data_IF_403915959798
#
_entry.id   IF_403915959798
#
_cell.length_a   1.000
_cell.length_b   1.000
_cell.length_c   1.000
_cell.angle_alpha   90.00
_cell.angle_beta   90.00
_cell.angle_gamma   90.00
#
_symmetry.space_group_name_H-M   'P 1'
#
loop_
_entity.id
_entity.type
_entity.pdbx_description
1 polymer ?
#
# COMPACT_ATOMS: atom_id res chain seq x y z
N UNK A 1 -0.71 -0.61 58.95
CA UNK A 1 0.26 -0.22 58.07
C UNK A 1 -0.14 -1.19 57.08
N UNK A 2 -1.44 -1.47 56.92
CA UNK A 2 -1.84 -2.52 55.39
C UNK A 2 -2.73 -2.14 54.92
N UNK A 3 -3.72 -1.44 54.92
CA UNK A 3 -4.36 -0.36 54.09
C UNK A 3 -4.22 0.55 53.16
N UNK A 4 -3.14 1.15 53.65
CA UNK A 4 -2.69 2.42 52.71
C UNK A 4 -1.87 2.05 51.63
N UNK A 5 -1.16 1.11 52.03
CA UNK A 5 -0.43 0.28 50.89
C UNK A 5 -1.04 -0.16 49.63
N UNK A 6 -1.72 -0.97 49.78
CA UNK A 6 -3.18 -1.85 49.02
C UNK A 6 -4.03 -1.07 48.35
N UNK A 7 -4.76 0.50 49.12
CA UNK A 7 -4.75 1.24 48.42
C UNK A 7 -4.05 2.36 47.14
N UNK A 8 -2.73 2.53 47.51
CA UNK A 8 -2.07 3.05 46.67
C UNK A 8 -1.55 2.49 45.48
N UNK A 9 -1.00 0.44 45.80
CA UNK A 9 -1.21 -0.62 45.05
C UNK A 9 -2.34 -0.41 43.57
N UNK A 10 -3.70 -0.49 44.75
CA UNK A 10 -4.81 -0.13 43.84
C UNK A 10 -4.81 0.92 42.60
N UNK A 11 -4.50 1.99 43.05
CA UNK A 11 -4.36 3.63 42.34
C UNK A 11 -3.08 3.22 40.98
N UNK A 12 -1.80 2.23 41.48
CA UNK A 12 -1.13 2.07 40.29
C UNK A 12 -1.63 1.61 39.54
N UNK A 13 -2.38 0.18 39.70
CA UNK A 13 -2.77 -0.67 38.80
C UNK A 13 -4.11 -0.30 38.09
N UNK A 14 -4.47 0.66 38.52
CA UNK A 14 -5.76 1.67 37.57
C UNK A 14 -4.84 1.96 36.62
N UNK A 15 -3.76 2.92 37.21
CA UNK A 15 -3.16 4.49 36.17
C UNK A 15 -2.51 2.81 35.38
N UNK A 16 -1.59 1.89 35.35
CA UNK A 16 -1.23 1.24 34.83
C UNK A 16 -2.23 0.83 33.31
N UNK A 17 -3.31 0.44 33.84
CA UNK A 17 -4.34 0.01 33.00
C UNK A 17 -4.87 0.76 32.14
N UNK A 18 -5.16 2.21 32.55
CA UNK A 18 -5.63 3.38 31.76
C UNK A 18 -4.45 3.87 30.79
N UNK A 19 -3.10 3.88 31.43
CA UNK A 19 -2.17 4.10 30.34
C UNK A 19 -1.89 3.34 29.15
N UNK A 20 -1.98 1.84 29.70
CA UNK A 20 -1.56 0.99 28.31
C UNK A 20 -2.89 0.69 27.02
N UNK A 21 -4.27 1.17 28.12
CA UNK A 21 -5.67 0.95 26.95
C UNK A 21 -5.44 2.32 26.35
N UNK A 22 -4.93 3.71 26.36
CA UNK A 22 -4.57 4.99 26.11
C UNK A 22 -3.44 4.61 24.43
N UNK A 23 -2.60 3.66 24.93
CA UNK A 23 -1.72 3.28 24.40
C UNK A 23 -1.74 2.82 22.87
N UNK A 24 -2.81 1.46 23.36
CA UNK A 24 -3.06 1.08 22.39
C UNK A 24 -4.09 1.46 21.50
N UNK A 25 -5.25 2.31 22.05
CA UNK A 25 -6.04 3.24 20.94
C UNK A 25 -5.26 4.14 20.07
N UNK A 26 -3.99 4.67 21.02
CA UNK A 26 -3.17 5.53 19.99
C UNK A 26 -2.23 4.88 18.78
N UNK A 27 -1.92 3.57 18.88
CA UNK A 27 -1.58 2.38 18.48
C UNK A 27 -2.75 2.53 17.07
N UNK A 28 -4.00 1.60 17.29
CA UNK A 28 -4.69 1.66 16.55
C UNK A 28 -4.91 2.48 15.78
N UNK A 29 -5.09 3.38 16.25
CA UNK A 29 -5.45 5.38 15.35
C UNK A 29 -4.80 5.41 14.42
N UNK A 30 -3.15 5.35 14.70
CA UNK A 30 -2.40 5.30 14.13
C UNK A 30 -2.03 4.32 12.65
N UNK A 31 -2.34 3.11 12.73
CA UNK A 31 -2.43 2.28 12.04
C UNK A 31 -3.41 2.54 10.85
N UNK A 32 -4.67 2.81 11.28
CA UNK A 32 -6.06 3.12 10.57
C UNK A 32 -5.71 4.49 10.07
N UNK A 33 -4.82 5.60 10.36
CA UNK A 33 -4.52 6.36 9.50
C UNK A 33 -3.43 5.46 8.62
N UNK A 34 -2.86 5.03 8.80
CA UNK A 34 -1.50 4.54 7.95
C UNK A 34 -1.96 3.55 6.71
N UNK A 35 -3.00 3.06 7.20
CA UNK A 35 -3.70 2.25 5.88
C UNK A 35 -4.78 3.01 4.89
N UNK A 36 -4.99 4.65 5.40
CA UNK A 36 -5.68 5.24 3.88
C UNK A 36 -4.44 5.73 3.31
N UNK A 37 -3.24 5.70 3.92
CA UNK A 37 -2.19 6.20 3.18
C UNK A 37 -1.58 5.05 2.42
N UNK A 38 -1.45 4.15 2.60
CA UNK A 38 -1.28 2.54 1.79
C UNK A 38 -1.76 3.01 0.30
N UNK A 39 -2.62 3.50 -0.14
CA UNK A 39 -2.63 4.36 -1.46
C UNK A 39 -1.62 4.73 -1.89
N UNK A 40 -1.21 5.79 -1.45
CA UNK A 40 -0.13 6.77 -1.87
C UNK A 40 1.05 5.90 -1.85
N UNK A 41 1.65 5.24 -0.43
CA UNK A 41 2.68 4.44 -0.59
C UNK A 41 3.06 3.75 -2.27
N UNK A 42 1.64 2.94 -2.25
CA UNK A 42 2.08 1.80 -3.93
C UNK A 42 1.95 2.67 -4.68
N UNK A 43 1.22 3.78 -5.29
CA UNK A 43 1.57 4.32 -6.03
C UNK A 43 2.97 4.92 -6.64
N UNK A 44 3.36 5.59 -5.65
CA UNK A 44 4.77 5.98 -5.41
C UNK A 44 5.68 4.98 -5.24
N UNK A 45 5.82 3.77 -4.84
CA UNK A 45 6.58 3.09 -5.18
C UNK A 45 6.18 1.97 -6.75
N UNK A 46 4.90 2.00 -7.58
CA UNK A 46 4.60 1.72 -8.81
C UNK A 46 5.27 2.82 -9.64
N UNK A 47 5.30 4.20 -9.37
CA UNK A 47 5.38 5.06 -10.15
C UNK A 47 7.18 4.83 -10.36
N UNK A 48 7.96 4.51 -8.93
CA UNK A 48 9.44 4.99 -8.98
C UNK A 48 9.43 3.39 -10.02
N UNK A 49 8.96 2.22 -9.52
CA UNK A 49 9.42 0.70 -10.34
C UNK A 49 9.87 1.32 -11.70
N UNK A 50 8.25 1.97 -12.69
CA UNK A 50 7.55 2.05 -13.56
C UNK A 50 8.87 3.10 -14.38
N UNK A 51 9.64 3.99 -13.60
CA UNK A 51 10.38 5.26 -13.93
C UNK A 51 11.86 4.29 -14.43
N UNK A 52 12.40 3.28 -13.72
CA UNK A 52 13.74 2.27 -13.78
C UNK A 52 13.33 1.32 -14.67
N UNK A 53 12.23 1.10 -15.03
CA UNK A 53 11.89 -0.28 -15.52
C UNK A 53 11.58 -0.02 -17.26
N UNK A 54 10.62 0.99 -17.64
CA UNK A 54 10.53 1.35 -18.75
C UNK A 54 11.71 2.47 -19.80
N UNK A 55 12.10 1.86 -20.67
CA UNK A 55 12.89 2.70 -21.42
C UNK A 55 12.14 3.05 -23.05
N UNK A 56 10.90 2.26 -23.31
CA UNK A 56 9.63 2.28 -23.96
C UNK A 56 8.65 2.80 -23.80
N UNK A 57 8.41 3.82 -24.45
CA UNK A 57 6.80 4.39 -24.51
C UNK A 57 5.90 3.48 -24.42
N UNK A 58 5.65 2.61 -25.18
CA UNK A 58 4.59 1.51 -25.32
C UNK A 58 4.41 1.11 -23.54
N UNK A 59 5.54 0.45 -23.11
CA UNK A 59 5.63 -0.62 -22.16
C UNK A 59 4.99 0.70 -20.88
N UNK A 60 6.02 2.47 -21.10
CA UNK A 60 5.42 3.12 -20.00
C UNK A 60 3.94 3.42 -20.03
N UNK A 61 3.36 3.48 -21.32
CA UNK A 61 1.50 3.42 -21.00
C UNK A 61 0.73 1.94 -21.14
N UNK A 62 1.31 0.83 -21.14
CA UNK A 62 1.02 0.02 -20.23
C UNK A 62 0.93 0.05 -18.74
N UNK A 63 1.86 0.40 -18.64
CA UNK A 63 2.35 0.34 -17.18
C UNK A 63 1.25 1.36 -16.53
N UNK A 64 1.24 2.63 -17.05
CA UNK A 64 0.60 3.78 -16.57
C UNK A 64 -1.31 3.05 -16.60
N UNK A 65 -1.50 2.47 -17.43
CA UNK A 65 -2.79 1.89 -17.58
C UNK A 65 -3.27 1.02 -16.35
N UNK A 66 -2.35 -0.02 -16.13
CA UNK A 66 -2.59 -0.63 -14.93
C UNK A 66 -2.11 0.16 -13.25
N UNK A 67 -1.97 1.41 -13.11
CA UNK A 67 -1.82 2.41 -12.43
C UNK A 67 -2.98 2.79 -12.57
N UNK A 68 -3.60 3.53 -13.34
CA UNK A 68 -4.98 4.27 -13.87
C UNK A 68 -5.96 3.34 -12.57
N UNK A 69 -6.36 2.03 -13.54
CA UNK A 69 -7.11 1.14 -13.11
C UNK A 69 -7.10 0.33 -11.59
N UNK A 70 -5.77 0.52 -11.13
CA UNK A 70 -5.19 0.28 -9.80
C UNK A 70 -6.27 1.30 -8.48
N UNK A 71 -6.08 2.81 -9.15
CA UNK A 71 -6.68 4.07 -8.78
C UNK A 71 -7.73 4.11 -8.69
N UNK A 72 -8.70 3.70 -9.65
CA UNK A 72 -9.80 3.62 -10.07
C UNK A 72 -10.45 2.41 -9.08
N UNK A 73 -9.79 1.39 -9.14
CA UNK A 73 -10.33 0.31 -8.24
C UNK A 73 -10.77 0.49 -6.83
N UNK A 74 -10.32 2.09 -6.20
CA UNK A 74 -10.28 2.18 -4.53
C UNK A 74 -11.76 2.93 -4.83
N UNK A 75 -12.25 4.17 -5.05
CA UNK A 75 -13.50 4.81 -5.68
C UNK A 75 -14.41 3.50 -5.98
N UNK A 76 -13.96 2.62 -6.60
CA UNK A 76 -15.09 1.32 -6.94
C UNK A 76 -15.13 0.00 -6.02
N UNK A 77 -14.14 0.29 -4.88
CA UNK A 77 -14.53 -0.48 -3.76
C UNK A 77 -15.70 0.26 -2.99
N UNK A 78 -15.53 1.45 -2.30
CA UNK A 78 -15.91 2.39 -1.80
C UNK A 78 -17.61 2.62 -2.44
N UNK A 79 -17.78 3.21 -3.76
CA UNK A 79 -19.12 3.55 -4.47
C UNK A 79 -20.34 2.16 -5.27
N UNK A 80 -19.12 1.56 -5.61
CA UNK A 80 -19.69 -0.12 -6.13
C UNK A 80 -19.71 -1.48 -5.62
N UNK A 81 -19.14 -1.22 -4.32
CA UNK A 81 -18.85 -2.51 -3.78
C UNK A 81 -17.58 -3.43 -3.95
N UNK A 82 -17.24 -4.09 -2.85
CA UNK A 82 -16.27 -5.09 -2.45
C UNK A 82 -15.87 -5.79 -4.36
N UNK A 83 -16.90 -6.08 -4.92
CA UNK A 83 -17.15 -7.27 -6.00
C UNK A 83 -17.10 -6.52 -7.43
N UNK A 84 -17.12 -5.23 -7.58
CA UNK A 84 -16.52 -4.36 -8.79
C UNK A 84 -15.19 -4.34 -8.72
N UNK A 85 -14.74 -3.49 -7.37
CA UNK A 85 -13.87 -3.16 -7.19
C UNK A 85 -12.32 -3.78 -6.82
N UNK A 86 -12.58 -5.40 -6.26
CA UNK A 86 -11.37 -5.84 -6.46
C UNK A 86 -11.06 -6.63 -7.78
N UNK A 87 -12.20 -7.03 -9.01
CA UNK A 87 -11.89 -7.90 -10.02
C UNK A 87 -11.10 -6.22 -11.00
N UNK A 88 -11.23 -4.82 -10.80
CA UNK A 88 -10.89 -3.64 -11.09
C UNK A 88 -9.05 -3.54 -10.63
N UNK A 89 -8.98 -4.17 -9.30
CA UNK A 89 -7.96 -3.83 -8.65
C UNK A 89 -6.75 -5.19 -9.19
N UNK A 90 -7.29 -6.51 -9.22
CA UNK A 90 -6.72 -7.60 -9.52
C UNK A 90 -6.18 -7.33 -11.30
N UNK A 91 -7.06 -6.87 -12.19
CA UNK A 91 -6.28 -6.13 -13.56
C UNK A 91 -5.60 -5.21 -13.39
N UNK A 92 -5.57 -4.32 -12.92
CA UNK A 92 -4.62 -2.86 -12.70
C UNK A 92 -3.32 -3.87 -12.15
N UNK A 93 -3.60 -4.47 -11.36
CA UNK A 93 -2.17 -5.24 -10.84
C UNK A 93 -1.13 -6.41 -12.19
N UNK A 94 -2.36 -6.89 -12.82
CA UNK A 94 -2.13 -7.64 -14.28
C UNK A 94 -1.61 -7.19 -15.15
N UNK A 95 -1.84 -5.95 -15.15
CA UNK A 95 -1.94 -5.06 -16.95
C UNK A 95 -0.19 -4.53 -16.01
N UNK A 96 -0.02 -3.97 -14.93
CA UNK A 96 1.26 -3.23 -14.34
C UNK A 96 2.21 -4.42 -14.51
N UNK A 97 1.98 -5.80 -14.05
CA UNK A 97 3.16 -6.36 -13.96
C UNK A 97 3.38 -6.98 -15.23
N UNK A 98 2.78 -7.50 -16.10
CA UNK A 98 2.70 -7.60 -18.04
C UNK A 98 3.64 -7.01 -18.11
N UNK A 99 3.11 -5.60 -18.05
CA UNK A 99 4.36 -4.74 -18.58
C UNK A 99 6.07 -4.95 -18.05
N UNK A 100 5.96 -4.87 -16.72
CA UNK A 100 6.98 -5.16 -15.85
C UNK A 100 8.29 -6.38 -16.43
N UNK A 101 7.16 -7.58 -16.98
CA UNK A 101 7.78 -8.52 -17.45
C UNK A 101 8.19 -8.51 -19.37
N UNK A 102 7.21 -7.62 -19.93
CA UNK A 102 7.89 -7.24 -20.99
C UNK A 102 9.05 -6.35 -21.28
N UNK A 103 9.06 -5.14 -20.23
CA UNK A 103 10.40 -4.89 -20.08
C UNK A 103 11.49 -5.79 -19.93
N UNK A 104 11.66 -6.77 -18.45
CA UNK A 104 12.82 -7.46 -18.68
C UNK A 104 13.59 -8.49 -19.74
N UNK A 105 13.39 -8.78 -20.76
CA UNK A 105 14.06 -8.75 -21.85
C UNK A 105 14.88 -7.92 -22.25
N UNK A 106 14.69 -6.74 -21.99
CA UNK A 106 15.61 -4.99 -22.59
C UNK A 106 16.22 -5.03 -21.34
N UNK A 107 16.37 -5.27 -20.97
CA UNK A 107 17.49 -5.62 -18.98
C UNK A 107 18.20 -6.44 -19.03
N UNK A 108 17.93 -7.25 -19.46
CA UNK A 108 18.33 -8.45 -19.43
C UNK A 108 19.11 -9.98 -20.68
N UNK A 109 18.49 -9.18 -21.65
CA UNK A 109 18.71 -9.76 -22.92
C UNK A 109 19.85 -9.18 -23.56
N UNK A 110 20.71 -10.37 -24.69
CA UNK A 110 22.43 -9.78 -25.30
C UNK A 110 21.81 -8.56 -26.20
N UNK A 111 22.76 -7.24 -26.07
CA UNK A 111 22.23 -6.78 -27.03
C UNK A 111 21.45 -6.53 -28.04
N UNK A 112 20.53 -6.72 -28.40
CA UNK A 112 20.03 -6.06 -29.66
C UNK A 112 19.89 -5.09 -30.33
N UNK A 113 20.31 -4.54 -31.44
CA UNK A 113 21.14 -3.20 -31.75
C UNK A 113 19.63 -2.37 -32.26
N UNK A 114 19.58 -0.85 -31.59
CA UNK A 114 18.93 0.14 -32.06
C UNK A 114 18.81 0.32 -33.16
N UNK A 115 17.91 -0.05 -33.91
CA UNK A 115 17.20 0.15 -35.68
C UNK A 115 16.94 1.74 -35.84
N UNK A 116 17.77 2.34 -36.23
CA UNK A 116 17.53 3.95 -36.20
C UNK A 116 16.48 4.11 -36.89
#
# INVERSE_FOLDING_TARGET
MTREKTRNDFHELVGLVFASLILVSFVVMFLTILRDLWPVFSLLFYGYLTRMTFHTGITAAMSLTGIALYVVSWPAVTYLGQWVGMPLFALGLLVWFYAVLCSLPFMFGPNVPKIS
#
